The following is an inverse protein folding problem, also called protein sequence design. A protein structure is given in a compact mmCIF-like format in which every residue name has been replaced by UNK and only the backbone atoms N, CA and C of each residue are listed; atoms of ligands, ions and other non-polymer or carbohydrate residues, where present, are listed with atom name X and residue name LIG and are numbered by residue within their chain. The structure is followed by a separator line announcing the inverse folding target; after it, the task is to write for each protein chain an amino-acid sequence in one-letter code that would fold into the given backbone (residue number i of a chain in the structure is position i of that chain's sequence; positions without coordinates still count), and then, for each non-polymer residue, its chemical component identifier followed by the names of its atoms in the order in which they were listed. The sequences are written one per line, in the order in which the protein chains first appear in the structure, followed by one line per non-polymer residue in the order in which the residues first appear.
data_IF_548453452469
#
_entry.id   IF_548453452469
#
_cell.length_a   1.000
_cell.length_b   1.000
_cell.length_c   1.000
_cell.angle_alpha   90.00
_cell.angle_beta   90.00
_cell.angle_gamma   90.00
#
_symmetry.space_group_name_H-M   'P 1'
#
loop_
_entity.id
_entity.type
_entity.pdbx_description
1 polymer ?
2 polymer ?
3 non-polymer ?
4 water ?
#
# COMPACT_ATOMS: atom_id res chain seq x y z
N UNK A 3 11.89 8.77 1.01
CA UNK A 3 11.44 7.52 1.69
C UNK A 3 11.56 7.65 3.22
N UNK A 4 12.44 8.53 3.69
CA UNK A 4 12.71 8.65 5.11
C UNK A 4 11.78 9.65 5.75
N UNK A 5 11.59 9.55 7.05
CA UNK A 5 10.72 10.49 7.76
C UNK A 5 11.28 11.91 7.81
N UNK A 6 10.38 12.89 7.79
CA UNK A 6 10.72 14.30 7.90
C UNK A 6 10.09 14.88 9.15
N UNK A 7 10.72 15.91 9.67
CA UNK A 7 10.21 16.61 10.81
C UNK A 7 9.48 17.87 10.38
N UNK A 8 8.36 18.11 11.04
CA UNK A 8 7.65 19.36 10.90
C UNK A 8 7.47 20.00 12.28
N UNK A 9 7.44 21.32 12.29
CA UNK A 9 7.24 22.12 13.47
C UNK A 9 6.07 23.06 13.22
N UNK A 10 5.07 23.03 14.11
CA UNK A 10 3.82 23.81 13.95
C UNK A 10 3.44 24.51 15.22
N UNK A 11 2.69 25.58 15.08
CA UNK A 11 2.16 26.31 16.22
C UNK A 11 0.66 26.09 16.33
N UNK A 12 0.17 25.89 17.56
CA UNK A 12 -1.25 25.70 17.84
C UNK A 12 -1.94 27.04 17.96
N UNK A 13 -3.20 27.10 17.55
CA UNK A 13 -4.04 28.27 17.81
C UNK A 13 -4.46 28.35 19.30
N UNK A 14 -5.31 29.32 19.62
CA UNK A 14 -5.79 29.52 20.99
C UNK A 14 -6.46 28.29 21.62
N UNK A 15 -7.24 27.56 20.84
CA UNK A 15 -7.93 26.34 21.29
C UNK A 15 -7.01 25.10 21.26
N UNK A 16 -5.69 25.31 21.22
CA UNK A 16 -4.73 24.23 21.05
C UNK A 16 -4.81 23.42 19.77
N UNK A 17 -5.30 24.03 18.69
CA UNK A 17 -5.54 23.30 17.44
C UNK A 17 -4.55 23.71 16.37
N UNK A 18 -4.23 22.76 15.48
CA UNK A 18 -3.31 22.95 14.35
C UNK A 18 -3.99 22.65 13.01
N UNK A 19 -5.29 22.34 13.02
CA UNK A 19 -6.05 22.07 11.81
C UNK A 19 -5.90 20.68 11.27
N UNK A 20 -5.86 19.72 12.18
CA UNK A 20 -5.58 18.33 11.89
C UNK A 20 -6.59 17.35 12.55
N UNK A 21 -7.16 16.45 11.74
CA UNK A 21 -7.81 15.22 12.25
C UNK A 21 -6.99 13.98 11.90
N UNK A 22 -6.86 13.07 12.88
CA UNK A 22 -6.04 11.89 12.74
C UNK A 22 -6.93 10.66 12.88
N UNK A 23 -6.41 9.54 12.36
CA UNK A 23 -7.10 8.26 12.35
C UNK A 23 -6.12 7.15 12.67
N UNK A 24 -6.54 6.24 13.56
CA UNK A 24 -5.81 5.01 13.85
C UNK A 24 -6.08 3.94 12.82
N UNK A 25 -5.01 3.48 12.16
CA UNK A 25 -5.06 2.41 11.17
C UNK A 25 -3.92 1.44 11.41
N UNK A 26 -4.21 0.16 11.64
CA UNK A 26 -3.16 -0.86 11.75
C UNK A 26 -2.09 -0.47 12.81
N UNK A 27 -2.56 0.09 13.92
CA UNK A 27 -1.72 0.52 15.04
C UNK A 27 -0.70 1.59 14.71
N UNK A 28 -1.00 2.31 13.63
CA UNK A 28 -0.33 3.57 13.32
C UNK A 28 -1.32 4.71 13.37
N UNK A 29 -0.82 5.93 13.16
CA UNK A 29 -1.64 7.13 13.19
C UNK A 29 -1.45 7.82 11.85
N UNK A 30 -2.56 8.19 11.22
CA UNK A 30 -2.53 8.74 9.86
C UNK A 30 -3.32 10.04 9.80
N UNK A 31 -2.89 10.97 8.97
CA UNK A 31 -3.64 12.21 8.74
C UNK A 31 -4.90 11.90 7.92
N UNK A 32 -6.04 12.37 8.42
CA UNK A 32 -7.37 12.16 7.84
C UNK A 32 -8.01 13.45 7.33
N UNK A 33 -7.81 14.56 8.05
CA UNK A 33 -8.37 15.83 7.57
C UNK A 33 -7.44 16.96 7.88
N UNK A 34 -7.14 17.75 6.87
CA UNK A 34 -6.29 18.92 7.05
C UNK A 34 -7.16 20.17 6.74
N UNK A 35 -7.36 21.03 7.74
CA UNK A 35 -8.17 22.24 7.55
C UNK A 35 -7.44 23.25 6.67
N UNK A 36 -8.20 23.87 5.79
CA UNK A 36 -7.65 24.89 4.91
C UNK A 36 -6.96 26.02 5.69
N UNK A 37 -5.78 26.36 5.21
CA UNK A 37 -4.98 27.51 5.70
C UNK A 37 -4.60 27.44 7.17
N UNK A 38 -4.49 26.21 7.65
CA UNK A 38 -4.08 25.95 9.01
C UNK A 38 -2.55 25.78 9.04
N UNK A 39 -1.98 25.78 10.23
CA UNK A 39 -0.58 25.42 10.39
C UNK A 39 -0.25 24.04 9.77
N UNK A 40 -1.15 23.07 9.89
CA UNK A 40 -0.92 21.75 9.31
C UNK A 40 -0.80 21.79 7.81
N UNK A 41 -1.68 22.56 7.18
CA UNK A 41 -1.65 22.76 5.73
C UNK A 41 -0.29 23.37 5.31
N UNK A 42 0.14 24.39 6.04
CA UNK A 42 1.34 25.14 5.69
C UNK A 42 2.59 24.25 5.64
N UNK A 43 2.74 23.30 6.57
CA UNK A 43 3.90 22.40 6.58
C UNK A 43 3.79 21.15 5.69
N UNK A 44 2.71 21.08 4.92
CA UNK A 44 2.58 20.10 3.87
C UNK A 44 1.96 18.79 4.31
N UNK A 45 1.25 18.81 5.43
CA UNK A 45 0.63 17.55 5.86
C UNK A 45 -0.55 17.30 4.93
N UNK A 46 -0.75 16.04 4.61
CA UNK A 46 -1.79 15.63 3.68
C UNK A 46 -2.44 14.36 4.13
N UNK A 47 -3.68 14.18 3.71
CA UNK A 47 -4.43 12.94 3.88
C UNK A 47 -3.55 11.74 3.50
N UNK A 48 -3.38 10.80 4.44
CA UNK A 48 -2.59 9.60 4.20
C UNK A 48 -1.18 9.65 4.72
N UNK A 49 -0.69 10.83 5.11
CA UNK A 49 0.66 10.91 5.75
C UNK A 49 0.61 10.18 7.11
N UNK A 50 1.68 9.47 7.44
CA UNK A 50 1.73 8.76 8.70
C UNK A 50 2.50 9.57 9.73
N UNK A 51 1.92 9.66 10.92
CA UNK A 51 2.58 10.30 12.03
C UNK A 51 3.32 9.28 12.90
N UNK A 52 4.65 9.32 12.87
CA UNK A 52 5.45 8.43 13.71
C UNK A 52 5.61 8.91 15.16
N UNK A 53 5.80 10.20 15.37
CA UNK A 53 5.98 10.79 16.68
C UNK A 53 5.30 12.15 16.74
N UNK A 54 4.83 12.48 17.92
CA UNK A 54 4.40 13.82 18.28
C UNK A 54 5.26 14.25 19.47
N UNK A 55 5.98 15.36 19.31
CA UNK A 55 6.91 15.84 20.34
C UNK A 55 7.81 14.70 20.85
N UNK A 56 8.28 13.88 19.92
CA UNK A 56 9.27 12.88 20.25
C UNK A 56 8.72 11.61 20.86
N UNK A 57 7.40 11.53 21.05
CA UNK A 57 6.70 10.39 21.68
C UNK A 57 6.12 9.54 20.54
N UNK A 58 6.32 8.23 20.58
CA UNK A 58 5.85 7.35 19.51
C UNK A 58 4.35 7.26 19.50
N UNK A 59 3.76 7.35 18.31
CA UNK A 59 2.29 7.23 18.16
C UNK A 59 1.79 5.80 18.04
N UNK A 60 2.69 4.83 17.97
CA UNK A 60 2.34 3.42 17.73
C UNK A 60 1.30 2.97 18.74
N UNK A 61 0.19 2.44 18.23
CA UNK A 61 -0.83 1.86 19.09
C UNK A 61 -1.81 2.87 19.68
N UNK A 62 -1.61 4.16 19.42
CA UNK A 62 -2.51 5.19 19.97
C UNK A 62 -3.82 5.16 19.23
N UNK A 63 -4.89 5.48 19.94
CA UNK A 63 -6.16 5.76 19.26
C UNK A 63 -6.11 7.15 18.67
N UNK A 64 -7.04 7.43 17.77
CA UNK A 64 -7.15 8.80 17.31
C UNK A 64 -7.51 9.77 18.43
N UNK A 65 -8.41 9.37 19.34
CA UNK A 65 -8.75 10.21 20.50
C UNK A 65 -7.49 10.56 21.31
N UNK A 66 -6.59 9.60 21.46
CA UNK A 66 -5.37 9.82 22.24
C UNK A 66 -4.45 10.78 21.50
N UNK A 67 -4.30 10.58 20.20
CA UNK A 67 -3.44 11.46 19.39
C UNK A 67 -3.93 12.90 19.46
N UNK A 68 -5.24 13.12 19.42
CA UNK A 68 -5.77 14.49 19.46
C UNK A 68 -5.57 15.10 20.84
N UNK A 69 -5.76 14.29 21.89
CA UNK A 69 -5.54 14.73 23.26
C UNK A 69 -4.08 15.13 23.49
N UNK A 70 -3.13 14.40 22.92
CA UNK A 70 -1.70 14.70 23.01
C UNK A 70 -1.39 16.06 22.37
N UNK A 71 -2.00 16.33 21.23
CA UNK A 71 -1.76 17.58 20.53
C UNK A 71 -2.34 18.76 21.35
N UNK A 72 -3.57 18.57 21.82
CA UNK A 72 -4.30 19.62 22.53
C UNK A 72 -3.63 19.94 23.85
N UNK A 73 -3.09 18.93 24.52
CA UNK A 73 -2.46 19.10 25.83
C UNK A 73 -0.96 19.38 25.80
N UNK A 74 -0.37 19.36 24.61
CA UNK A 74 1.05 19.67 24.48
C UNK A 74 1.37 21.07 25.03
N UNK A 75 2.49 21.15 25.75
CA UNK A 75 2.88 22.39 26.40
C UNK A 75 3.47 23.34 25.40
N UNK A 76 3.24 24.63 25.60
CA UNK A 76 3.77 25.62 24.70
C UNK A 76 2.89 25.77 23.48
N UNK A 77 3.32 26.63 22.56
CA UNK A 77 2.68 26.77 21.25
C UNK A 77 3.24 25.78 20.21
N UNK A 78 4.57 25.61 20.16
CA UNK A 78 5.20 24.79 19.12
C UNK A 78 5.09 23.29 19.38
N UNK A 79 4.67 22.57 18.34
CA UNK A 79 4.54 21.10 18.30
C UNK A 79 5.45 20.59 17.22
N UNK A 80 6.19 19.54 17.52
CA UNK A 80 7.00 18.89 16.52
C UNK A 80 6.33 17.54 16.20
N UNK A 81 6.36 17.15 14.93
CA UNK A 81 5.88 15.82 14.53
C UNK A 81 6.88 15.23 13.59
N UNK A 82 7.02 13.92 13.64
CA UNK A 82 7.84 13.20 12.68
C UNK A 82 6.91 12.44 11.74
N UNK A 83 7.09 12.65 10.44
CA UNK A 83 6.11 12.26 9.41
C UNK A 83 6.73 11.40 8.38
N UNK A 84 6.02 10.35 8.03
CA UNK A 84 6.36 9.56 6.88
C UNK A 84 5.36 9.91 5.81
N UNK A 85 5.83 10.44 4.70
CA UNK A 85 4.95 10.86 3.62
C UNK A 85 4.17 9.66 3.02
N UNK A 86 2.87 9.90 2.84
CA UNK A 86 1.89 8.94 2.31
C UNK A 86 2.45 7.59 1.93
N UNK A 87 2.64 6.74 2.92
CA UNK A 87 3.29 5.46 2.67
C UNK A 87 2.48 4.52 1.77
N UNK A 88 1.17 4.72 1.68
CA UNK A 88 0.33 3.86 0.84
C UNK A 88 0.06 4.39 -0.58
N UNK A 89 0.69 5.52 -0.94
CA UNK A 89 0.40 6.18 -2.21
C UNK A 89 1.05 5.45 -3.38
N UNK A 90 0.36 5.34 -4.49
CA UNK A 90 0.90 4.86 -5.74
C UNK A 90 0.45 5.79 -6.85
N UNK A 91 1.17 5.75 -7.96
CA UNK A 91 0.86 6.58 -9.12
C UNK A 91 0.59 5.71 -10.32
N UNK A 92 -0.48 6.05 -11.05
CA UNK A 92 -0.89 5.34 -12.26
C UNK A 92 -1.04 6.38 -13.35
N UNK A 93 -0.41 6.15 -14.50
CA UNK A 93 -0.64 7.00 -15.65
C UNK A 93 -1.47 6.29 -16.72
N UNK A 94 -2.52 6.97 -17.17
CA UNK A 94 -3.42 6.43 -18.17
C UNK A 94 -3.49 7.41 -19.36
N UNK A 95 -4.01 6.93 -20.48
CA UNK A 95 -4.16 7.73 -21.71
C UNK A 95 -5.61 7.71 -22.11
N UNK A 96 -6.19 8.86 -22.40
CA UNK A 96 -7.57 8.87 -22.81
C UNK A 96 -7.67 8.16 -24.17
N UNK A 97 -8.74 7.41 -24.35
CA UNK A 97 -9.03 6.75 -25.60
C UNK A 97 -9.61 7.76 -26.61
N UNK A 98 -9.97 7.29 -27.80
CA UNK A 98 -10.48 8.20 -28.83
C UNK A 98 -11.77 8.97 -28.45
N UNK A 99 -12.55 8.47 -27.49
CA UNK A 99 -13.71 9.23 -26.97
C UNK A 99 -13.40 10.09 -25.69
N UNK A 100 -12.12 10.26 -25.35
CA UNK A 100 -11.70 11.01 -24.17
C UNK A 100 -11.86 10.36 -22.81
N UNK A 101 -11.99 9.02 -22.74
CA UNK A 101 -12.21 8.31 -21.48
C UNK A 101 -11.00 7.47 -21.10
N UNK A 102 -10.69 7.41 -19.80
CA UNK A 102 -9.60 6.57 -19.28
C UNK A 102 -10.07 5.23 -18.72
N UNK A 103 -11.32 5.14 -18.32
CA UNK A 103 -11.96 3.86 -18.04
C UNK A 103 -12.21 3.45 -16.59
N UNK A 104 -12.72 4.38 -15.80
CA UNK A 104 -13.15 4.06 -14.47
C UNK A 104 -14.34 4.89 -14.05
N UNK A 105 -15.03 4.34 -13.09
CA UNK A 105 -16.12 5.01 -12.43
C UNK A 105 -15.67 5.32 -11.01
N UNK A 106 -16.03 6.51 -10.53
CA UNK A 106 -15.78 6.87 -9.13
C UNK A 106 -16.96 7.54 -8.51
N UNK A 107 -16.98 7.49 -7.19
CA UNK A 107 -17.96 8.22 -6.39
C UNK A 107 -17.36 8.55 -5.05
N UNK A 108 -17.65 9.77 -4.59
CA UNK A 108 -17.12 10.25 -3.33
C UNK A 108 -15.61 10.13 -3.35
N UNK A 109 -15.03 10.50 -4.49
CA UNK A 109 -13.59 10.52 -4.66
C UNK A 109 -12.91 9.16 -4.58
N UNK A 110 -13.68 8.07 -4.61
CA UNK A 110 -13.19 6.68 -4.56
C UNK A 110 -13.50 5.89 -5.85
N UNK A 111 -12.51 5.17 -6.36
CA UNK A 111 -12.69 4.32 -7.56
C UNK A 111 -13.55 3.11 -7.22
N UNK A 112 -14.65 2.90 -7.96
CA UNK A 112 -15.61 1.81 -7.69
C UNK A 112 -15.68 0.78 -8.81
N UNK A 113 -15.37 1.18 -10.04
CA UNK A 113 -15.30 0.19 -11.11
C UNK A 113 -14.29 0.51 -12.17
N UNK A 114 -13.74 -0.54 -12.77
CA UNK A 114 -12.80 -0.43 -13.90
C UNK A 114 -13.52 -0.87 -15.15
N UNK A 115 -13.53 -0.01 -16.15
CA UNK A 115 -14.19 -0.31 -17.43
C UNK A 115 -13.33 -1.29 -18.24
N UNK A 116 -13.99 -2.27 -18.83
CA UNK A 116 -13.31 -3.32 -19.58
C UNK A 116 -12.50 -2.74 -20.73
N UNK A 117 -11.31 -3.30 -20.91
CA UNK A 117 -10.39 -2.98 -21.99
C UNK A 117 -10.04 -1.48 -22.20
N UNK A 118 -10.05 -0.74 -21.10
CA UNK A 118 -9.67 0.65 -21.07
C UNK A 118 -8.21 0.80 -20.65
N UNK A 119 -7.73 2.03 -20.68
CA UNK A 119 -6.37 2.35 -20.21
C UNK A 119 -6.29 2.01 -18.72
N UNK A 120 -7.32 2.35 -17.95
CA UNK A 120 -7.35 1.99 -16.51
C UNK A 120 -7.21 0.49 -16.33
N UNK A 121 -7.93 -0.31 -17.12
CA UNK A 121 -7.80 -1.76 -17.08
C UNK A 121 -6.41 -2.22 -17.42
N UNK A 122 -5.83 -1.72 -18.52
CA UNK A 122 -4.48 -2.08 -18.93
C UNK A 122 -3.42 -1.77 -17.88
N UNK A 123 -3.66 -0.71 -17.14
CA UNK A 123 -2.71 -0.25 -16.15
C UNK A 123 -2.95 -0.89 -14.79
N UNK A 124 -4.00 -1.69 -14.65
CA UNK A 124 -4.30 -2.37 -13.40
C UNK A 124 -4.73 -1.46 -12.28
N UNK A 125 -5.45 -0.41 -12.66
CA UNK A 125 -6.07 0.45 -11.65
C UNK A 125 -6.99 -0.38 -10.76
N UNK A 126 -6.93 -0.12 -9.46
CA UNK A 126 -7.72 -0.87 -8.48
C UNK A 126 -8.87 -0.05 -7.94
N UNK A 127 -9.95 -0.75 -7.58
CA UNK A 127 -11.08 -0.13 -6.89
C UNK A 127 -10.81 -0.07 -5.38
N UNK A 128 -11.77 0.47 -4.66
CA UNK A 128 -11.65 0.66 -3.23
C UNK A 128 -10.37 1.50 -2.96
N UNK A 129 -10.06 2.41 -3.88
CA UNK A 129 -8.90 3.33 -3.73
C UNK A 129 -9.37 4.77 -3.84
N UNK A 130 -8.89 5.62 -2.93
CA UNK A 130 -9.15 7.04 -3.00
C UNK A 130 -8.24 7.70 -4.00
N UNK A 131 -8.80 8.66 -4.76
CA UNK A 131 -8.04 9.52 -5.65
C UNK A 131 -7.48 10.71 -4.85
N UNK A 132 -6.17 10.90 -4.89
CA UNK A 132 -5.50 11.94 -4.09
C UNK A 132 -5.18 13.14 -4.96
N UNK A 133 -4.65 12.89 -6.16
CA UNK A 133 -4.23 13.92 -7.08
C UNK A 133 -4.46 13.49 -8.52
N UNK A 134 -4.74 14.46 -9.37
CA UNK A 134 -4.84 14.26 -10.80
C UNK A 134 -4.02 15.35 -11.46
N UNK A 135 -3.01 14.94 -12.22
CA UNK A 135 -2.06 15.85 -12.89
C UNK A 135 -1.57 16.98 -11.98
N UNK A 136 -1.20 16.65 -10.76
CA UNK A 136 -0.70 17.61 -9.80
C UNK A 136 -1.76 18.44 -9.10
N UNK A 137 -3.03 18.16 -9.32
CA UNK A 137 -4.11 18.85 -8.61
C UNK A 137 -4.66 17.98 -7.49
N UNK A 138 -4.52 18.45 -6.25
CA UNK A 138 -5.09 17.72 -5.13
C UNK A 138 -6.59 17.74 -5.24
N UNK A 139 -7.20 16.58 -5.11
CA UNK A 139 -8.63 16.46 -5.22
C UNK A 139 -9.29 16.02 -3.92
N UNK A 140 -8.49 15.84 -2.88
CA UNK A 140 -9.00 15.58 -1.53
C UNK A 140 -9.82 16.77 -1.12
N UNK A 141 -11.07 16.50 -0.74
CA UNK A 141 -11.97 17.58 -0.31
C UNK A 141 -12.76 18.27 -1.41
N UNK A 142 -12.61 17.82 -2.65
CA UNK A 142 -13.36 18.39 -3.76
C UNK A 142 -14.64 17.58 -3.98
N UNK A 143 -15.65 18.24 -4.55
CA UNK A 143 -16.88 17.58 -4.93
C UNK A 143 -16.57 16.77 -6.18
N UNK A 144 -17.22 15.63 -6.31
CA UNK A 144 -17.08 14.80 -7.51
C UNK A 144 -17.20 15.55 -8.81
N UNK A 145 -18.05 16.59 -8.89
CA UNK A 145 -18.19 17.34 -10.13
C UNK A 145 -16.91 18.06 -10.54
N UNK A 146 -16.20 18.62 -9.57
CA UNK A 146 -14.94 19.31 -9.83
C UNK A 146 -13.85 18.33 -10.27
N UNK A 147 -13.86 17.13 -9.68
CA UNK A 147 -12.95 16.04 -10.04
C UNK A 147 -13.24 15.60 -11.48
N UNK A 148 -14.50 15.32 -11.79
CA UNK A 148 -14.92 15.01 -13.17
C UNK A 148 -14.51 16.10 -14.14
N UNK A 149 -14.62 17.37 -13.73
CA UNK A 149 -14.21 18.51 -14.56
C UNK A 149 -12.69 18.56 -14.76
N UNK A 150 -11.90 18.21 -13.73
CA UNK A 150 -10.44 18.21 -13.88
C UNK A 150 -10.07 17.14 -14.92
N UNK A 151 -10.77 16.00 -14.83
CA UNK A 151 -10.51 14.88 -15.72
C UNK A 151 -10.94 15.25 -17.13
N UNK A 152 -12.09 15.92 -17.23
CA UNK A 152 -12.64 16.33 -18.53
C UNK A 152 -11.67 17.24 -19.27
N UNK A 153 -11.22 18.30 -18.61
CA UNK A 153 -10.30 19.27 -19.23
C UNK A 153 -8.90 18.76 -19.41
N UNK A 154 -8.56 17.63 -18.79
CA UNK A 154 -7.22 17.07 -18.95
C UNK A 154 -6.88 16.74 -20.41
N UNK A 155 -5.62 16.97 -20.77
CA UNK A 155 -5.02 16.39 -21.94
C UNK A 155 -5.16 14.88 -21.90
N UNK A 156 -4.62 14.25 -22.93
CA UNK A 156 -4.70 12.80 -23.15
C UNK A 156 -4.05 12.04 -21.98
N UNK A 157 -2.88 12.50 -21.53
CA UNK A 157 -2.16 11.87 -20.42
C UNK A 157 -2.78 12.29 -19.09
N UNK A 158 -3.22 11.30 -18.32
CA UNK A 158 -3.87 11.50 -17.03
C UNK A 158 -3.09 10.74 -15.99
N UNK A 159 -2.44 11.45 -15.08
CA UNK A 159 -1.63 10.80 -14.07
C UNK A 159 -2.35 10.98 -12.75
N UNK A 160 -2.68 9.87 -12.08
CA UNK A 160 -3.34 9.95 -10.80
C UNK A 160 -2.52 9.30 -9.71
N UNK A 161 -2.63 9.85 -8.52
CA UNK A 161 -2.12 9.21 -7.32
C UNK A 161 -3.31 8.71 -6.52
N UNK A 162 -3.19 7.50 -6.02
CA UNK A 162 -4.29 6.81 -5.36
C UNK A 162 -3.77 6.20 -4.08
N UNK A 163 -4.67 5.91 -3.15
CA UNK A 163 -4.33 5.16 -1.98
C UNK A 163 -5.44 4.23 -1.65
N UNK A 164 -5.12 3.05 -1.13
CA UNK A 164 -6.16 2.13 -0.66
C UNK A 164 -7.03 2.78 0.41
N UNK A 165 -8.32 2.48 0.40
CA UNK A 165 -9.28 3.18 1.25
C UNK A 165 -9.15 2.91 2.77
N UNK A 166 -8.52 1.81 3.17
CA UNK A 166 -7.98 1.66 4.57
C UNK A 166 -8.53 2.57 5.69
N UNK B 4 8.23 0.33 -14.04
CA UNK B 4 7.24 -0.06 -15.08
C UNK B 4 6.92 -1.56 -14.89
N UNK B 5 5.82 -2.04 -15.47
CA UNK B 5 5.55 -3.47 -15.46
C UNK B 5 6.59 -4.24 -16.25
N UNK B 6 6.61 -5.54 -16.10
CA UNK B 6 7.50 -6.36 -16.89
C UNK B 6 6.78 -7.54 -17.48
N UNK B 7 7.39 -8.07 -18.53
CA UNK B 7 6.82 -9.17 -19.29
C UNK B 7 7.56 -10.46 -18.99
N UNK B 8 6.85 -11.55 -18.76
CA UNK B 8 7.46 -12.86 -18.56
C UNK B 8 6.77 -13.88 -19.44
N UNK B 9 7.48 -14.93 -19.78
CA UNK B 9 6.91 -16.01 -20.56
C UNK B 9 7.19 -17.32 -19.83
N UNK B 10 6.11 -18.00 -19.45
CA UNK B 10 6.18 -19.22 -18.69
C UNK B 10 5.97 -20.39 -19.63
N UNK B 11 6.61 -21.52 -19.35
CA UNK B 11 6.36 -22.72 -20.12
C UNK B 11 5.70 -23.75 -19.21
N UNK B 12 4.53 -24.27 -19.61
CA UNK B 12 3.79 -25.25 -18.82
C UNK B 12 4.69 -26.44 -18.50
N UNK B 13 4.57 -26.97 -17.28
CA UNK B 13 5.31 -28.15 -16.84
C UNK B 13 4.67 -29.41 -17.45
N UNK B 14 4.84 -30.56 -16.79
CA UNK B 14 4.35 -31.87 -17.31
C UNK B 14 2.84 -32.10 -17.11
N UNK B 15 2.32 -31.75 -15.94
CA UNK B 15 0.88 -31.88 -15.67
C UNK B 15 0.07 -30.84 -16.47
N UNK B 16 0.74 -29.78 -16.93
CA UNK B 16 0.10 -28.61 -17.50
C UNK B 16 0.06 -27.43 -16.54
N UNK B 17 0.61 -27.61 -15.32
CA UNK B 17 0.66 -26.56 -14.29
C UNK B 17 1.86 -25.60 -14.42
N UNK B 18 1.82 -24.53 -13.63
CA UNK B 18 2.93 -23.55 -13.56
C UNK B 18 3.39 -23.21 -12.15
N UNK B 19 2.78 -23.80 -11.13
CA UNK B 19 3.16 -23.57 -9.75
C UNK B 19 2.68 -22.25 -9.19
N UNK B 20 1.53 -21.80 -9.68
CA UNK B 20 1.01 -20.46 -9.37
C UNK B 20 -0.43 -20.49 -8.87
N UNK B 21 -0.68 -19.75 -7.80
CA UNK B 21 -1.99 -19.50 -7.22
C UNK B 21 -2.25 -18.01 -7.22
N UNK B 22 -3.44 -17.60 -7.65
CA UNK B 22 -3.80 -16.17 -7.76
C UNK B 22 -4.95 -15.82 -6.85
N UNK B 23 -5.09 -14.53 -6.55
CA UNK B 23 -6.16 -14.03 -5.70
C UNK B 23 -6.66 -12.69 -6.25
N UNK B 24 -7.97 -12.52 -6.25
CA UNK B 24 -8.60 -11.26 -6.66
C UNK B 24 -8.59 -10.30 -5.48
N UNK B 25 -8.05 -9.09 -5.67
CA UNK B 25 -8.12 -8.03 -4.66
C UNK B 25 -8.44 -6.71 -5.35
N UNK B 26 -9.50 -6.03 -4.90
CA UNK B 26 -9.86 -4.72 -5.47
C UNK B 26 -9.88 -4.71 -7.00
N UNK B 27 -10.46 -5.77 -7.57
CA UNK B 27 -10.63 -5.93 -9.03
C UNK B 27 -9.31 -6.00 -9.79
N UNK B 28 -8.26 -6.33 -9.06
CA UNK B 28 -7.04 -6.81 -9.67
C UNK B 28 -6.74 -8.24 -9.28
N UNK B 29 -5.67 -8.77 -9.85
CA UNK B 29 -5.23 -10.14 -9.67
C UNK B 29 -3.82 -10.13 -9.14
N UNK B 30 -3.59 -10.86 -8.05
CA UNK B 30 -2.30 -10.84 -7.36
C UNK B 30 -1.81 -12.27 -7.14
N UNK B 31 -0.50 -12.43 -7.15
CA UNK B 31 0.14 -13.72 -6.87
C UNK B 31 -0.01 -14.01 -5.37
N UNK B 32 -0.54 -15.19 -5.05
CA UNK B 32 -0.82 -15.59 -3.67
C UNK B 32 0.15 -16.69 -3.20
N UNK B 33 0.63 -17.52 -4.12
CA UNK B 33 1.60 -18.57 -3.75
C UNK B 33 2.42 -19.02 -4.98
N UNK B 34 3.74 -19.09 -4.81
CA UNK B 34 4.67 -19.50 -5.86
C UNK B 34 5.46 -20.71 -5.33
N UNK B 35 5.27 -21.85 -5.98
CA UNK B 35 5.95 -23.08 -5.59
C UNK B 35 7.39 -23.08 -6.09
N UNK B 36 8.32 -23.61 -5.29
CA UNK B 36 9.74 -23.59 -5.66
C UNK B 36 9.93 -24.48 -6.86
N UNK B 37 10.94 -24.15 -7.66
CA UNK B 37 11.29 -24.91 -8.87
C UNK B 37 10.13 -25.15 -9.82
N UNK B 38 9.31 -24.11 -10.00
CA UNK B 38 8.16 -24.13 -10.90
C UNK B 38 8.44 -23.23 -12.09
N UNK B 39 7.65 -23.36 -13.16
CA UNK B 39 7.70 -22.34 -14.22
C UNK B 39 7.48 -20.92 -13.66
N UNK B 40 6.60 -20.75 -12.65
CA UNK B 40 6.38 -19.45 -12.00
C UNK B 40 7.62 -18.93 -11.29
N UNK B 41 8.34 -19.79 -10.58
CA UNK B 41 9.55 -19.34 -9.90
C UNK B 41 10.67 -19.04 -10.90
N UNK B 42 10.74 -19.77 -12.01
CA UNK B 42 11.77 -19.55 -13.07
C UNK B 42 11.76 -18.15 -13.70
N UNK B 43 10.56 -17.55 -13.75
CA UNK B 43 10.43 -16.18 -14.26
C UNK B 43 10.39 -15.11 -13.16
N UNK B 44 10.56 -15.52 -11.90
CA UNK B 44 10.72 -14.59 -10.79
C UNK B 44 9.45 -14.04 -10.16
N UNK B 45 8.33 -14.74 -10.31
CA UNK B 45 7.09 -14.30 -9.67
C UNK B 45 7.20 -14.45 -8.16
N UNK B 46 6.58 -13.52 -7.44
CA UNK B 46 6.64 -13.45 -6.00
C UNK B 46 5.27 -13.12 -5.44
N UNK B 47 5.05 -13.54 -4.19
CA UNK B 47 3.89 -13.14 -3.41
C UNK B 47 3.68 -11.64 -3.52
N UNK B 48 2.46 -11.25 -3.90
CA UNK B 48 2.08 -9.85 -3.94
C UNK B 48 2.25 -9.20 -5.30
N UNK B 49 2.96 -9.82 -6.25
CA UNK B 49 3.06 -9.29 -7.63
C UNK B 49 1.66 -9.15 -8.23
N UNK B 50 1.45 -8.10 -9.02
CA UNK B 50 0.15 -7.90 -9.66
C UNK B 50 0.24 -8.42 -11.09
N UNK B 51 -0.72 -9.22 -11.48
CA UNK B 51 -0.81 -9.70 -12.84
C UNK B 51 -1.71 -8.80 -13.64
N UNK B 52 -1.16 -8.06 -14.60
CA UNK B 52 -1.98 -7.13 -15.38
C UNK B 52 -2.65 -7.79 -16.58
N UNK B 53 -1.93 -8.70 -17.20
CA UNK B 53 -2.41 -9.35 -18.43
C UNK B 53 -1.91 -10.77 -18.47
N UNK B 54 -2.74 -11.68 -18.97
CA UNK B 54 -2.38 -13.06 -19.27
C UNK B 54 -2.77 -13.34 -20.71
N UNK B 55 -1.78 -13.70 -21.51
CA UNK B 55 -2.01 -14.09 -22.90
C UNK B 55 -2.79 -13.03 -23.67
N UNK B 56 -2.48 -11.74 -23.43
CA UNK B 56 -3.11 -10.66 -24.15
C UNK B 56 -4.50 -10.27 -23.71
N UNK B 57 -4.93 -10.77 -22.57
CA UNK B 57 -6.18 -10.41 -21.96
C UNK B 57 -5.87 -9.67 -20.67
N UNK B 58 -6.51 -8.53 -20.47
CA UNK B 58 -6.44 -7.82 -19.19
C UNK B 58 -7.10 -8.63 -18.08
N UNK B 59 -6.47 -8.69 -16.90
CA UNK B 59 -7.01 -9.43 -15.76
C UNK B 59 -7.98 -8.61 -14.90
N UNK B 60 -8.18 -7.33 -15.23
CA UNK B 60 -9.02 -6.44 -14.44
C UNK B 60 -10.44 -7.02 -14.27
N UNK B 61 -10.89 -7.08 -13.03
CA UNK B 61 -12.19 -7.60 -12.71
C UNK B 61 -12.35 -9.09 -12.66
N UNK B 62 -11.31 -9.85 -13.00
CA UNK B 62 -11.41 -11.32 -12.96
C UNK B 62 -11.47 -11.84 -11.52
N UNK B 63 -12.27 -12.89 -11.32
CA UNK B 63 -12.24 -13.61 -10.07
C UNK B 63 -10.99 -14.50 -10.02
N UNK B 64 -10.59 -14.88 -8.80
CA UNK B 64 -9.62 -15.97 -8.55
C UNK B 64 -9.95 -17.19 -9.42
N UNK B 65 -11.17 -17.70 -9.28
CA UNK B 65 -11.63 -18.85 -10.06
C UNK B 65 -11.38 -18.71 -11.58
N UNK B 66 -11.75 -17.56 -12.17
CA UNK B 66 -11.57 -17.32 -13.60
C UNK B 66 -10.09 -17.39 -13.98
N UNK B 67 -9.28 -16.70 -13.19
CA UNK B 67 -7.85 -16.59 -13.46
C UNK B 67 -7.23 -17.97 -13.52
N UNK B 68 -7.59 -18.82 -12.57
CA UNK B 68 -7.11 -20.20 -12.58
C UNK B 68 -7.59 -21.04 -13.76
N UNK B 69 -8.83 -20.82 -14.22
CA UNK B 69 -9.35 -21.55 -15.38
C UNK B 69 -8.59 -21.17 -16.60
N UNK B 70 -8.35 -19.86 -16.74
CA UNK B 70 -7.69 -19.34 -17.89
C UNK B 70 -6.32 -19.99 -18.01
N UNK B 71 -5.61 -20.05 -16.89
CA UNK B 71 -4.27 -20.62 -16.87
C UNK B 71 -4.30 -22.10 -17.30
N UNK B 72 -5.26 -22.86 -16.78
CA UNK B 72 -5.47 -24.27 -17.16
C UNK B 72 -5.74 -24.51 -18.64
N UNK B 73 -6.64 -23.72 -19.23
CA UNK B 73 -7.15 -23.95 -20.58
C UNK B 73 -6.40 -23.20 -21.68
N UNK B 74 -5.31 -22.52 -21.28
CA UNK B 74 -4.51 -21.72 -22.20
C UNK B 74 -3.96 -22.64 -23.26
N UNK B 75 -4.08 -22.28 -24.53
CA UNK B 75 -3.59 -23.19 -25.56
C UNK B 75 -2.07 -23.11 -25.76
N UNK B 76 -1.49 -24.21 -26.24
CA UNK B 76 -0.05 -24.30 -26.41
C UNK B 76 0.67 -24.42 -25.07
N UNK B 77 1.97 -24.18 -25.10
CA UNK B 77 2.83 -24.43 -23.96
C UNK B 77 3.42 -23.16 -23.35
N UNK B 78 3.32 -22.04 -24.07
CA UNK B 78 3.82 -20.76 -23.61
C UNK B 78 2.66 -19.93 -23.06
N UNK B 79 2.79 -19.47 -21.82
CA UNK B 79 1.90 -18.45 -21.24
C UNK B 79 2.66 -17.13 -21.03
N UNK B 80 2.18 -16.06 -21.64
CA UNK B 80 2.75 -14.75 -21.39
C UNK B 80 1.95 -13.99 -20.32
N UNK B 81 2.67 -13.25 -19.49
CA UNK B 81 2.10 -12.34 -18.50
C UNK B 81 2.82 -11.01 -18.47
N UNK B 82 2.09 -9.95 -18.15
CA UNK B 82 2.66 -8.70 -17.73
C UNK B 82 2.37 -8.51 -16.25
N UNK B 83 3.42 -8.16 -15.51
CA UNK B 83 3.45 -8.12 -14.08
C UNK B 83 3.83 -6.75 -13.61
N UNK B 84 3.14 -6.24 -12.61
CA UNK B 84 3.64 -5.09 -11.83
C UNK B 84 4.21 -5.64 -10.53
N UNK B 85 5.48 -5.39 -10.29
CA UNK B 85 6.15 -5.98 -9.13
C UNK B 85 5.55 -5.42 -7.82
N UNK B 86 5.15 -6.35 -6.95
CA UNK B 86 4.64 -6.08 -5.60
C UNK B 86 4.28 -4.63 -5.31
N UNK B 87 3.17 -4.16 -5.86
CA UNK B 87 2.79 -2.75 -5.73
C UNK B 87 2.51 -2.31 -4.29
N UNK B 88 2.11 -3.24 -3.43
CA UNK B 88 1.77 -2.91 -2.05
C UNK B 88 2.98 -3.09 -1.10
N UNK B 89 4.16 -3.47 -1.59
CA UNK B 89 5.31 -3.72 -0.71
C UNK B 89 5.87 -2.41 -0.16
N UNK B 90 6.30 -2.46 1.10
CA UNK B 90 7.01 -1.39 1.77
C UNK B 90 8.17 -2.01 2.50
N UNK B 91 9.23 -1.26 2.72
CA UNK B 91 10.38 -1.77 3.43
C UNK B 91 10.54 -0.89 4.68
N UNK B 92 10.82 -1.51 5.81
CA UNK B 92 11.03 -0.79 7.06
C UNK B 92 12.33 -1.31 7.66
N UNK B 93 13.20 -0.39 8.09
CA UNK B 93 14.47 -0.79 8.73
C UNK B 93 14.42 -0.53 10.23
N UNK B 94 14.79 -1.55 10.99
CA UNK B 94 14.78 -1.49 12.43
C UNK B 94 16.14 -1.91 12.97
N UNK B 95 16.33 -1.65 14.24
CA UNK B 95 17.58 -1.89 14.93
C UNK B 95 17.30 -2.66 16.20
N UNK B 96 17.97 -3.78 16.41
CA UNK B 96 17.74 -4.58 17.60
C UNK B 96 18.20 -3.87 18.86
N UNK B 97 17.45 -4.02 19.94
CA UNK B 97 17.84 -3.54 21.27
C UNK B 97 18.82 -4.51 21.94
N UNK B 98 19.21 -4.21 23.18
CA UNK B 98 20.28 -4.99 23.81
C UNK B 98 19.81 -6.40 24.19
N UNK B 99 18.50 -6.65 24.20
CA UNK B 99 17.95 -8.01 24.35
C UNK B 99 17.78 -8.76 23.00
N UNK B 100 18.13 -8.13 21.87
CA UNK B 100 18.07 -8.74 20.54
C UNK B 100 16.70 -8.56 19.89
N UNK B 101 15.88 -7.66 20.43
CA UNK B 101 14.49 -7.54 19.97
C UNK B 101 14.31 -6.28 19.13
N UNK B 102 13.51 -6.38 18.07
CA UNK B 102 13.14 -5.22 17.25
C UNK B 102 11.80 -4.59 17.66
N UNK B 103 10.91 -5.37 18.26
CA UNK B 103 9.69 -4.85 18.86
C UNK B 103 8.35 -5.14 18.24
N UNK B 104 8.14 -6.36 17.76
CA UNK B 104 6.79 -6.72 17.34
C UNK B 104 6.47 -8.17 17.60
N UNK B 105 5.16 -8.44 17.59
CA UNK B 105 4.60 -9.77 17.78
C UNK B 105 4.00 -10.18 16.45
N UNK B 106 4.19 -11.43 16.06
CA UNK B 106 3.58 -11.94 14.85
C UNK B 106 3.07 -13.38 15.03
N UNK B 107 2.09 -13.71 14.20
CA UNK B 107 1.48 -15.03 14.22
C UNK B 107 1.09 -15.38 12.79
N UNK B 108 1.45 -16.58 12.35
CA UNK B 108 1.18 -17.01 10.99
C UNK B 108 1.65 -15.99 9.94
N UNK B 109 2.87 -15.51 10.13
CA UNK B 109 3.52 -14.65 9.15
C UNK B 109 2.97 -13.24 9.11
N UNK B 110 2.11 -12.88 10.07
CA UNK B 110 1.43 -11.58 10.06
C UNK B 110 1.73 -10.84 11.35
N UNK B 111 2.13 -9.58 11.23
CA UNK B 111 2.38 -8.75 12.39
C UNK B 111 1.07 -8.42 13.11
N UNK B 112 1.02 -8.69 14.41
CA UNK B 112 -0.18 -8.46 15.21
C UNK B 112 -0.11 -7.45 16.32
N UNK B 113 1.10 -7.15 16.82
CA UNK B 113 1.25 -6.13 17.83
C UNK B 113 2.61 -5.47 17.72
N UNK B 114 2.67 -4.19 18.09
CA UNK B 114 3.92 -3.43 18.10
C UNK B 114 4.28 -3.21 19.57
N UNK B 115 5.51 -3.53 19.94
CA UNK B 115 5.96 -3.41 21.32
C UNK B 115 6.31 -1.95 21.65
N UNK B 116 5.84 -1.46 22.79
CA UNK B 116 6.12 -0.11 23.28
C UNK B 116 7.61 0.11 23.40
N UNK B 117 8.06 1.30 22.97
CA UNK B 117 9.43 1.79 23.17
C UNK B 117 10.48 1.04 22.37
N UNK B 118 10.05 0.40 21.30
CA UNK B 118 10.92 -0.40 20.46
C UNK B 118 11.26 0.28 19.15
N UNK B 119 12.20 -0.32 18.43
CA UNK B 119 12.57 0.15 17.11
C UNK B 119 11.38 0.05 16.15
N UNK B 120 10.62 -1.04 16.24
CA UNK B 120 9.42 -1.14 15.42
C UNK B 120 8.46 0.03 15.68
N UNK B 121 8.28 0.42 16.94
CA UNK B 121 7.42 1.57 17.30
C UNK B 121 7.97 2.86 16.70
N UNK B 122 9.27 3.09 16.91
CA UNK B 122 9.95 4.28 16.40
C UNK B 122 9.81 4.43 14.92
N UNK B 123 9.86 3.32 14.22
CA UNK B 123 9.85 3.32 12.78
C UNK B 123 8.44 3.16 12.17
N UNK B 124 7.41 3.06 13.00
CA UNK B 124 6.05 3.06 12.48
C UNK B 124 5.64 1.78 11.78
N UNK B 125 6.16 0.67 12.25
CA UNK B 125 5.74 -0.65 11.76
C UNK B 125 4.26 -0.82 12.01
N UNK B 126 3.56 -1.41 11.04
CA UNK B 126 2.11 -1.55 11.15
C UNK B 126 1.71 -3.00 11.33
N UNK B 127 0.61 -3.22 12.03
CA UNK B 127 -0.02 -4.54 12.16
C UNK B 127 -0.92 -4.89 10.97
N UNK B 128 -1.48 -6.10 11.00
CA UNK B 128 -2.28 -6.55 9.86
C UNK B 128 -1.47 -6.51 8.55
N UNK B 129 -0.16 -6.76 8.67
CA UNK B 129 0.70 -6.78 7.54
C UNK B 129 1.42 -8.10 7.48
N UNK B 130 1.57 -8.66 6.30
CA UNK B 130 2.33 -9.90 6.14
C UNK B 130 3.81 -9.61 5.99
N UNK B 131 4.63 -10.45 6.61
CA UNK B 131 6.08 -10.36 6.48
C UNK B 131 6.48 -11.13 5.22
N UNK B 132 7.05 -10.41 4.25
CA UNK B 132 7.45 -10.98 2.98
C UNK B 132 8.91 -11.34 2.91
N UNK B 133 9.78 -10.42 3.33
CA UNK B 133 11.23 -10.68 3.31
C UNK B 133 11.89 -10.15 4.55
N UNK B 134 12.99 -10.78 4.94
CA UNK B 134 13.87 -10.24 6.00
C UNK B 134 15.27 -10.18 5.42
N UNK B 135 15.82 -8.99 5.36
CA UNK B 135 17.12 -8.75 4.69
C UNK B 135 17.16 -9.37 3.31
N UNK B 136 16.06 -9.22 2.57
CA UNK B 136 16.01 -9.72 1.21
C UNK B 136 15.78 -11.21 1.08
N UNK B 137 15.53 -11.89 2.19
CA UNK B 137 15.33 -13.32 2.19
C UNK B 137 13.84 -13.61 2.27
N UNK B 138 13.30 -14.26 1.22
CA UNK B 138 11.89 -14.62 1.21
C UNK B 138 11.52 -15.47 2.41
N UNK B 139 10.46 -15.09 3.13
CA UNK B 139 9.95 -15.88 4.24
C UNK B 139 8.48 -16.27 4.11
N UNK B 140 7.90 -16.06 2.93
CA UNK B 140 6.50 -16.42 2.73
C UNK B 140 6.42 -17.93 2.72
N UNK B 141 5.44 -18.45 3.44
CA UNK B 141 5.23 -19.89 3.53
C UNK B 141 6.16 -20.62 4.50
N UNK B 142 7.02 -19.89 5.22
CA UNK B 142 7.84 -20.50 6.25
C UNK B 142 7.06 -20.60 7.54
N UNK B 143 7.44 -21.55 8.39
CA UNK B 143 6.89 -21.62 9.72
C UNK B 143 7.34 -20.41 10.52
N UNK B 144 6.51 -20.02 11.48
CA UNK B 144 6.78 -18.88 12.36
C UNK B 144 8.14 -19.07 13.09
N UNK B 145 8.40 -20.30 13.53
CA UNK B 145 9.67 -20.60 14.18
C UNK B 145 10.86 -20.34 13.27
N UNK B 146 10.71 -20.63 11.97
CA UNK B 146 11.74 -20.37 10.97
C UNK B 146 11.94 -18.88 10.74
N UNK B 147 10.84 -18.13 10.78
CA UNK B 147 10.90 -16.68 10.61
C UNK B 147 11.66 -16.09 11.78
N UNK B 148 11.32 -16.52 12.98
CA UNK B 148 12.02 -16.04 14.19
C UNK B 148 13.51 -16.42 14.16
N UNK B 149 13.81 -17.58 13.62
CA UNK B 149 15.18 -18.08 13.50
C UNK B 149 15.98 -17.19 12.55
N UNK B 150 15.36 -16.81 11.44
CA UNK B 150 16.01 -15.94 10.49
C UNK B 150 16.25 -14.57 11.12
N UNK B 151 15.27 -14.04 11.85
CA UNK B 151 15.42 -12.73 12.51
C UNK B 151 16.61 -12.71 13.49
N UNK B 152 16.74 -13.82 14.23
CA UNK B 152 17.80 -13.97 15.25
C UNK B 152 19.22 -13.95 14.68
N UNK B 153 19.39 -14.28 13.41
CA UNK B 153 20.70 -14.33 12.77
C UNK B 153 20.88 -13.29 11.67
N UNK B 154 19.98 -12.33 11.61
CA UNK B 154 20.15 -11.21 10.71
C UNK B 154 21.05 -10.31 11.54
N UNK B 155 21.32 -9.10 11.16
CA UNK B 155 22.26 -8.42 12.07
C UNK B 155 21.54 -7.72 13.21
N UNK B 156 22.17 -6.65 13.69
CA UNK B 156 21.50 -5.64 14.48
C UNK B 156 20.58 -4.76 13.60
N UNK B 157 20.87 -4.65 12.31
CA UNK B 157 20.04 -3.87 11.36
C UNK B 157 19.20 -4.87 10.57
N UNK B 158 17.89 -4.78 10.75
CA UNK B 158 16.95 -5.72 10.17
C UNK B 158 16.03 -4.92 9.27
N UNK B 159 16.05 -5.22 7.98
CA UNK B 159 15.12 -4.62 7.03
C UNK B 159 14.07 -5.66 6.71
N UNK B 160 12.81 -5.33 6.94
CA UNK B 160 11.70 -6.24 6.61
C UNK B 160 10.83 -5.63 5.50
N UNK B 161 10.42 -6.48 4.57
CA UNK B 161 9.52 -6.09 3.50
C UNK B 161 8.16 -6.63 3.95
N UNK B 162 7.16 -5.77 3.94
CA UNK B 162 5.82 -6.09 4.40
C UNK B 162 4.80 -5.63 3.35
N UNK B 163 3.61 -6.16 3.48
CA UNK B 163 2.48 -5.71 2.68
C UNK B 163 1.23 -5.93 3.46
N UNK B 164 0.23 -5.09 3.26
CA UNK B 164 -1.01 -5.25 4.00
C UNK B 164 -1.65 -6.58 3.66
N UNK B 165 -2.30 -7.16 4.65
CA UNK B 165 -2.95 -8.44 4.52
C UNK B 165 -4.37 -8.17 4.05
N UNK C 2 0.40 -20.27 18.94
CA UNK C 2 1.48 -19.49 19.64
C UNK C 2 1.87 -18.25 18.82
N UNK C 3 2.01 -17.13 19.49
CA UNK C 3 2.57 -15.93 18.84
C UNK C 3 4.05 -15.79 19.20
N UNK C 4 4.77 -15.08 18.35
CA UNK C 4 6.20 -14.92 18.47
C UNK C 4 6.52 -13.45 18.72
N UNK C 5 7.22 -13.17 19.80
CA UNK C 5 7.61 -11.83 20.19
C UNK C 5 9.08 -11.66 19.83
N UNK C 6 9.37 -10.71 18.95
CA UNK C 6 10.70 -10.54 18.40
C UNK C 6 11.14 -9.08 18.36
N UNK D 2 -24.98 9.52 -7.14
CA UNK D 2 -24.43 10.19 -8.36
C UNK D 2 -22.94 9.90 -8.59
N UNK D 3 -22.63 9.17 -9.67
CA UNK D 3 -21.26 8.76 -9.99
C UNK D 3 -20.80 9.21 -11.35
N UNK D 4 -19.51 9.09 -11.58
CA UNK D 4 -18.92 9.69 -12.73
C UNK D 4 -18.07 8.65 -13.41
N UNK D 5 -18.54 8.28 -14.60
CA UNK D 5 -17.76 7.47 -15.54
C UNK D 5 -16.83 8.38 -16.33
N UNK D 6 -15.51 8.12 -16.25
CA UNK D 6 -14.51 8.96 -16.88
C UNK D 6 -13.52 8.11 -17.71
X LIG E 1 -2.21 3.44 -22.01
X LIG E 1 -1.84 3.84 -20.71
X LIG E 1 -3.30 2.75 -22.12
X LIG E 1 -1.38 3.83 -23.23
X LIG E 1 -2.01 4.09 -24.46
X LIG E 1 -1.23 4.47 -25.57
X LIG E 1 0.15 4.61 -25.46
X LIG E 1 0.79 4.36 -24.24
X LIG E 1 0.02 3.98 -23.13
#
# INVERSE_FOLDING_TARGET
GAMDPREVILCKDQDGKIGLRLKSIDNGIFVQLVQANSPASLVGLRFGDQVLQINGENCAGWSSDKAHKVLKQAFGEKITMTIRDRPFERTITMHKDSTGHVGFIFKNGKITSIVKDSSAARNGLLTEHNICEINGQNVIGLKDSQIADILSTSGTVVTITIMPAF
GAMDPREVILCKDQDGKIGLRLKSIDNGIFVQLVQANSPASLVGLRFGDQVLQINGENCAGWSSDKAHKVLKQAFGEKITMTIRDRPFERTITMHKDSTGHVGFIFKNGKITSIVKDSSAARNGLLTEHNICEINGQNVIGLKDSQIADILSTSGTVVTITIMPAF
TNEYKV
TNEYKV
BEZ C O1 O2 C1 C2 C3 C4 C5 C6
#
